data_IF_228988915645
#
_entry.id   IF_228988915645
#
_cell.length_a   1.000
_cell.length_b   1.000
_cell.length_c   1.000
_cell.angle_alpha   90.00
_cell.angle_beta   90.00
_cell.angle_gamma   90.00
#
_symmetry.space_group_name_H-M   'P 1'
#
loop_
_entity.id
_entity.type
_entity.pdbx_description
1 polymer ?
#
# COMPACT_ATOMS: atom_id res chain seq x y z
N UNK A 1 6.38 34.04 -1.31
CA UNK A 1 5.24 33.24 -2.70
C UNK A 1 5.96 32.43 -3.17
N UNK A 2 5.21 31.16 -3.28
CA UNK A 2 5.96 29.49 -3.78
C UNK A 2 5.26 30.32 -5.42
N UNK A 3 5.86 30.33 -6.26
CA UNK A 3 5.42 30.48 -7.64
C UNK A 3 5.18 28.63 -8.06
N UNK A 4 3.57 28.89 -8.34
CA UNK A 4 2.76 27.33 -9.06
C UNK A 4 3.98 27.32 -10.50
N UNK A 5 4.00 26.11 -10.60
CA UNK A 5 5.03 25.76 -11.91
C UNK A 5 3.59 24.61 -12.40
N UNK A 6 2.94 25.02 -13.15
CA UNK A 6 2.06 24.21 -13.92
C UNK A 6 3.32 23.31 -14.96
N UNK A 7 2.08 22.12 -15.48
CA UNK A 7 3.21 21.57 -16.26
C UNK A 7 3.43 22.09 -17.86
N UNK A 8 4.42 22.91 -18.03
CA UNK A 8 5.05 23.07 -19.41
C UNK A 8 4.62 21.81 -20.48
N UNK A 9 4.42 21.86 -21.47
CA UNK A 9 3.56 20.89 -22.50
C UNK A 9 5.30 20.28 -23.11
N UNK A 10 6.46 20.65 -22.89
CA UNK A 10 7.88 19.53 -23.31
C UNK A 10 8.26 18.64 -22.44
N UNK A 11 7.68 17.74 -21.62
CA UNK A 11 8.12 16.62 -20.77
C UNK A 11 8.30 15.23 -21.96
N UNK A 12 7.52 15.35 -22.75
CA UNK A 12 7.32 13.87 -23.07
C UNK A 12 8.35 13.31 -24.17
N UNK A 13 9.20 14.37 -24.87
CA UNK A 13 10.19 13.78 -25.87
C UNK A 13 11.14 13.22 -24.59
N UNK A 14 11.70 14.09 -23.57
CA UNK A 14 13.21 13.73 -23.04
C UNK A 14 12.54 12.57 -22.05
N UNK A 15 11.45 11.97 -21.61
CA UNK A 15 11.03 11.15 -20.95
C UNK A 15 10.94 9.68 -21.88
N UNK A 16 10.92 9.72 -23.11
CA UNK A 16 11.19 9.04 -24.16
C UNK A 16 11.97 8.73 -24.01
N UNK A 17 12.90 9.37 -24.01
CA UNK A 17 14.69 9.03 -24.50
C UNK A 17 15.43 8.28 -23.21
N UNK A 18 15.05 8.71 -22.07
CA UNK A 18 14.94 8.19 -20.87
C UNK A 18 14.57 6.71 -20.88
N UNK A 19 13.36 6.34 -20.87
CA UNK A 19 12.27 5.18 -21.33
C UNK A 19 13.07 4.14 -21.84
N UNK A 20 13.72 4.91 -22.97
CA UNK A 20 14.66 4.17 -24.20
C UNK A 20 15.50 3.53 -23.08
N UNK A 21 16.65 4.60 -22.90
CA UNK A 21 17.92 3.99 -22.19
C UNK A 21 17.63 3.06 -20.67
N UNK A 22 16.90 3.12 -20.22
CA UNK A 22 16.79 2.61 -18.91
C UNK A 22 16.30 1.44 -19.21
N UNK A 23 15.78 0.99 -20.50
CA UNK A 23 15.25 -0.41 -20.86
C UNK A 23 13.36 -0.54 -20.32
N UNK A 24 12.78 0.54 -20.04
CA UNK A 24 11.75 0.92 -19.42
C UNK A 24 10.48 -0.03 -20.40
N UNK A 25 10.66 -1.26 -20.08
CA UNK A 25 9.55 -1.95 -20.75
C UNK A 25 7.82 -1.13 -20.68
N UNK A 26 7.62 -0.88 -22.02
CA UNK A 26 6.08 -0.54 -21.79
C UNK A 26 4.75 -1.35 -21.21
N UNK A 27 4.39 -0.53 -19.79
CA UNK A 27 3.65 -1.74 -19.42
C UNK A 27 2.71 -2.13 -20.28
N UNK A 28 2.43 -3.53 -20.01
CA UNK A 28 1.33 -4.42 -20.64
C UNK A 28 0.21 -3.53 -20.33
N UNK A 29 -0.45 -3.10 -21.31
CA UNK A 29 -2.00 -2.72 -20.79
C UNK A 29 -2.52 -3.76 -20.04
N UNK A 30 -2.84 -3.50 -18.13
CA UNK A 30 -3.75 -4.08 -17.72
C UNK A 30 -4.98 -4.82 -17.96
N UNK A 31 -4.57 -6.23 -18.61
CA UNK A 31 -6.31 -6.58 -19.10
C UNK A 31 -7.87 -6.14 -18.12
N UNK A 32 -8.70 -5.43 -18.37
CA UNK A 32 -9.56 -5.59 -17.89
C UNK A 32 -10.11 -6.85 -16.98
N UNK A 33 -9.35 -7.00 -15.59
CA UNK A 33 -9.80 -7.90 -14.63
C UNK A 33 -10.65 -6.87 -14.18
N UNK A 34 -12.07 -7.85 -14.52
CA UNK A 34 -13.27 -7.24 -13.48
C UNK A 34 -12.96 -7.44 -11.92
N UNK A 35 -13.05 -5.91 -11.43
CA UNK A 35 -12.77 -6.35 -9.78
C UNK A 35 -14.36 -6.80 -9.25
N UNK A 36 -13.73 -7.64 -8.14
CA UNK A 36 -14.45 -8.45 -7.24
C UNK A 36 -15.82 -7.66 -7.19
N UNK A 37 -16.97 -8.36 -7.02
CA UNK A 37 -18.29 -7.28 -6.84
C UNK A 37 -18.41 -7.00 -5.42
N UNK A 38 -18.41 -5.88 -4.68
CA UNK A 38 -18.82 -5.59 -3.11
C UNK A 38 -19.19 -6.70 -2.30
N UNK A 39 -20.40 -7.34 -2.89
CA UNK A 39 -20.99 -8.63 -2.13
C UNK A 39 -20.09 -9.62 -1.54
N UNK A 40 -18.86 -10.15 -2.37
CA UNK A 40 -18.18 -11.11 -2.49
C UNK A 40 -16.87 -10.66 -1.43
N UNK A 41 -16.91 -9.17 -0.35
CA UNK A 41 -16.14 -8.82 0.47
C UNK A 41 -16.44 -9.50 1.77
N UNK A 42 -15.45 -10.08 2.54
CA UNK A 42 -16.10 -10.22 4.11
C UNK A 42 -15.95 -9.01 4.83
N UNK A 43 -17.32 -8.66 5.00
CA UNK A 43 -17.30 -7.50 6.48
C UNK A 43 -17.77 -7.73 7.30
N UNK A 44 -18.12 -9.19 7.37
CA UNK A 44 -17.63 -9.30 8.79
C UNK A 44 -17.03 -8.95 10.04
N UNK A 45 -17.39 -8.34 11.39
CA UNK A 45 -16.55 -8.38 12.71
C UNK A 45 -15.41 -8.75 12.76
N UNK A 46 -13.90 -7.91 12.34
CA UNK A 46 -13.02 -8.66 12.76
C UNK A 46 -12.49 -8.78 14.02
N UNK A 47 -12.09 -10.82 15.04
CA UNK A 47 -11.98 -11.50 15.45
C UNK A 47 -10.47 -10.91 16.02
N UNK A 48 -10.61 -11.07 17.57
CA UNK A 48 -8.84 -11.00 18.31
C UNK A 48 -7.93 -12.60 17.60
N UNK A 49 -8.28 -13.42 17.35
CA UNK A 49 -8.01 -14.60 16.89
C UNK A 49 -7.46 -14.58 15.83
N UNK A 50 -7.96 -13.53 14.65
CA UNK A 50 -7.69 -13.42 13.42
C UNK A 50 -6.47 -12.56 13.07
N UNK A 51 -6.66 -11.27 14.00
CA UNK A 51 -5.40 -10.47 14.21
C UNK A 51 -4.35 -11.10 14.98
N UNK A 52 -4.44 -12.33 15.50
CA UNK A 52 -3.52 -12.46 16.36
C UNK A 52 -2.67 -13.62 15.39
N UNK A 53 -3.96 -14.92 14.89
CA UNK A 53 -2.87 -15.62 13.52
C UNK A 53 -2.29 -14.64 12.42
N UNK A 54 -3.03 -13.37 12.11
CA UNK A 54 -1.98 -12.52 11.43
C UNK A 54 -0.81 -12.03 11.93
N UNK A 55 -0.74 -11.51 12.92
CA UNK A 55 0.69 -11.32 13.61
C UNK A 55 1.69 -12.51 13.83
N UNK A 56 1.20 -13.86 13.94
CA UNK A 56 1.50 -14.54 13.99
C UNK A 56 2.45 -15.72 12.75
N UNK A 57 1.66 -15.20 11.36
CA UNK A 57 2.23 -15.62 10.62
C UNK A 57 3.09 -14.57 9.79
N UNK A 58 2.81 -13.27 10.01
CA UNK A 58 3.99 -12.08 9.56
C UNK A 58 5.28 -11.90 9.77
N UNK A 59 5.78 -12.59 9.22
CA UNK A 59 7.84 -12.47 9.23
C UNK A 59 8.07 -11.38 9.78
N UNK A 60 9.11 -11.26 11.02
CA UNK A 60 9.23 -9.50 11.88
C UNK A 60 10.11 -8.77 11.29
N UNK A 61 10.84 -9.30 9.84
CA UNK A 61 11.83 -8.59 9.13
C UNK A 61 11.33 -7.57 8.18
N UNK A 62 9.75 -7.05 8.03
CA UNK A 62 9.23 -6.55 7.74
C UNK A 62 9.68 -4.77 7.67
N UNK A 63 9.48 -4.04 6.57
CA UNK A 63 9.52 -2.46 6.51
C UNK A 63 8.48 -2.32 7.43
N UNK A 64 8.72 -1.39 8.01
CA UNK A 64 7.65 -0.35 9.63
C UNK A 64 6.83 0.53 8.25
N UNK A 65 5.54 1.25 8.80
CA UNK A 65 4.88 1.86 7.94
C UNK A 65 5.74 3.62 8.60
N UNK A 66 5.05 4.25 8.11
CA UNK A 66 5.52 5.98 8.19
C UNK A 66 5.28 6.25 9.99
N UNK A 67 4.80 5.39 10.66
CA UNK A 67 4.59 5.61 11.99
C UNK A 67 5.67 4.66 12.91
N UNK A 68 6.57 3.69 11.97
CA UNK A 68 7.80 3.49 12.53
C UNK A 68 7.28 2.46 13.58
N UNK A 69 5.96 2.12 13.49
CA UNK A 69 5.48 0.44 14.53
C UNK A 69 5.48 -0.63 14.15
N UNK A 70 5.99 -1.52 14.57
CA UNK A 70 6.63 -2.67 13.86
C UNK A 70 5.42 -4.50 14.04
N UNK A 71 5.29 -4.66 13.18
CA UNK A 71 3.93 -5.94 13.45
C UNK A 71 3.82 -6.62 14.42
N UNK A 72 5.23 -6.94 15.42
CA UNK A 72 4.77 -7.51 16.40
C UNK A 72 4.03 -6.97 17.25
N UNK A 73 3.72 -5.15 17.97
CA UNK A 73 2.95 -5.01 18.32
C UNK A 73 1.57 -4.98 18.26
N UNK A 74 1.61 -5.87 17.30
CA UNK A 74 -0.02 -6.44 17.28
C UNK A 74 -0.36 -7.61 18.09
N UNK A 75 0.92 -7.87 18.54
CA UNK A 75 0.60 -9.17 19.30
C UNK A 75 0.20 -8.68 21.19
N UNK A 76 0.01 -7.27 21.09
CA UNK A 76 -0.04 -6.78 22.34
C UNK A 76 -1.44 -6.78 22.40
N UNK A 77 -2.39 -7.55 23.61
CA UNK A 77 -3.78 -7.23 23.54
C UNK A 77 -4.57 -5.81 23.32
N UNK A 78 -3.91 -5.05 23.82
CA UNK A 78 -4.41 -3.83 23.82
C UNK A 78 -4.28 -3.09 22.77
N UNK A 79 -3.07 -2.92 21.64
CA UNK A 79 -3.32 -3.07 20.53
C UNK A 79 -3.87 -3.50 19.42
N UNK A 80 -4.13 -4.82 19.45
CA UNK A 80 -5.33 -5.52 18.99
C UNK A 80 -6.66 -4.85 19.13
N UNK A 81 -7.51 -4.92 20.74
CA UNK A 81 -8.58 -3.98 20.48
C UNK A 81 -8.33 -2.84 19.74
N UNK A 82 -8.01 -1.81 20.06
CA UNK A 82 -7.81 -0.40 19.13
C UNK A 82 -7.90 -0.95 17.66
N UNK A 83 -7.14 -1.80 16.75
CA UNK A 83 -7.29 -2.54 15.97
C UNK A 83 -8.44 -2.99 15.28
N UNK A 84 -8.74 -3.63 16.10
CA UNK A 84 -10.76 -3.58 16.02
C UNK A 84 -11.36 -2.84 15.66
N UNK A 85 -11.33 -1.83 17.10
CA UNK A 85 -12.03 -0.43 16.98
C UNK A 85 -11.97 0.40 15.60
N UNK A 86 -10.55 0.80 15.18
CA UNK A 86 -10.07 1.69 14.20
C UNK A 86 -11.11 0.48 12.62
N UNK A 87 -10.40 -0.74 12.51
CA UNK A 87 -11.14 -1.38 11.40
C UNK A 87 -13.04 -1.53 11.31
N UNK A 88 -13.45 -1.20 12.60
CA UNK A 88 -14.42 -0.99 12.49
C UNK A 88 -15.39 0.04 12.10
N UNK A 89 -14.42 1.14 12.44
CA UNK A 89 -15.02 2.58 12.33
C UNK A 89 -14.67 2.76 10.80
N UNK A 90 -13.56 2.36 10.29
CA UNK A 90 -13.17 2.38 8.57
C UNK A 90 -14.02 1.73 7.82
N UNK A 91 -14.54 0.17 8.33
CA UNK A 91 -15.39 -0.39 7.84
C UNK A 91 -17.25 0.55 7.71
N UNK A 92 -17.04 1.24 8.89
CA UNK A 92 -18.33 2.48 8.78
C UNK A 92 -18.39 3.68 7.84
N UNK A 93 -17.53 3.61 7.28
CA UNK A 93 -17.38 4.82 6.38
C UNK A 93 -16.19 5.85 7.02
N UNK A 94 -15.25 5.58 7.97
CA UNK A 94 -14.80 6.26 8.71
C UNK A 94 -13.61 6.77 7.86
N UNK A 95 -12.83 8.11 8.58
CA UNK A 95 -11.78 8.44 7.28
C UNK A 95 -10.44 7.55 6.95
N UNK A 96 -10.37 8.04 5.69
CA UNK A 96 -9.12 7.35 4.90
C UNK A 96 -7.55 7.13 5.48
N UNK A 97 -7.38 5.85 4.73
CA UNK A 97 -6.03 5.33 5.66
C UNK A 97 -4.55 6.27 5.26
N UNK A 98 -4.07 6.03 6.25
CA UNK A 98 -2.79 7.22 6.08
C UNK A 98 -1.77 6.60 4.96
N UNK A 99 -1.16 8.11 4.52
CA UNK A 99 -0.26 8.18 2.88
C UNK A 99 1.03 6.63 3.01
N UNK A 100 1.00 5.96 2.40
CA UNK A 100 2.39 4.71 2.54
C UNK A 100 3.71 5.71 2.12
N UNK A 101 4.79 4.74 2.98
CA UNK A 101 6.18 5.21 2.60
C UNK A 101 6.63 4.61 1.15
N UNK A 102 6.83 5.06 0.44
CA UNK A 102 7.35 5.15 -0.85
C UNK A 102 8.99 4.50 -1.10
N UNK A 103 9.38 3.50 -1.09
CA UNK A 103 11.08 3.56 -0.90
C UNK A 103 11.29 2.34 -2.51
N UNK A 104 12.28 3.22 -3.06
CA UNK A 104 12.78 2.66 -4.19
C UNK A 104 13.17 1.32 -3.96
N UNK A 105 13.04 0.15 -4.56
CA UNK A 105 13.68 -1.27 -4.53
C UNK A 105 14.03 -1.69 -5.96
N UNK A 106 15.73 -1.78 -5.99
CA UNK A 106 16.51 -2.52 -7.04
C UNK A 106 16.13 -3.45 -7.40
N UNK A 107 15.74 -3.93 -8.90
CA UNK A 107 15.30 -5.09 -9.19
C UNK A 107 16.62 -5.56 -9.68
N UNK A 108 17.05 -6.55 -9.04
CA UNK A 108 18.17 -7.40 -10.16
C UNK A 108 18.11 -7.24 -11.41
N UNK A 109 19.25 -6.81 -12.15
CA UNK A 109 19.26 -6.95 -13.50
C UNK A 109 18.49 -9.05 -14.07
N UNK A 110 18.05 -9.02 -14.80
CA UNK A 110 17.46 -10.65 -15.42
C UNK A 110 18.52 -11.25 -15.52
N UNK A 111 18.70 -12.84 -14.88
CA UNK A 111 19.75 -13.34 -15.04
C UNK A 111 19.82 -14.57 -16.37
#
# INVERSE_FOLDING_TARGET
EITDAGPDNKPRAVWSVVNRLTGRKRRKALSHVELPEESSFNVSPITIDEVLQLAKKTPGNKATGPDDVPVEVLRIPQVMLEVMRVMKYVLAGGPTWGTAHIVGIPKKPDS
#
